data_IF_350647612882
#
_entry.id   IF_350647612882
#
_cell.length_a   1.000
_cell.length_b   1.000
_cell.length_c   1.000
_cell.angle_alpha   90.00
_cell.angle_beta   90.00
_cell.angle_gamma   90.00
#
_symmetry.space_group_name_H-M   'P 1'
#
loop_
_entity.id
_entity.type
_entity.pdbx_description
1 polymer ?
#
# COMPACT_ATOMS: atom_id res chain seq x y z
N UNK A 1 5.42 88.03 8.14
CA UNK A 1 3.80 88.46 7.86
C UNK A 1 3.32 87.21 9.23
N UNK A 2 2.73 87.35 9.80
CA UNK A 2 1.45 87.60 10.61
C UNK A 2 0.49 87.30 10.59
N UNK A 3 0.13 86.29 11.02
CA UNK A 3 -0.95 85.74 11.51
C UNK A 3 -2.19 86.75 11.86
N UNK A 4 -3.54 86.55 11.40
CA UNK A 4 -4.47 85.74 12.56
C UNK A 4 -6.29 85.13 12.21
N UNK A 5 -6.29 84.43 13.43
CA UNK A 5 -8.11 84.23 13.08
C UNK A 5 -8.52 82.94 12.81
N UNK A 6 -9.45 82.32 13.10
CA UNK A 6 -9.89 82.48 14.97
C UNK A 6 -11.62 80.96 14.36
N UNK A 7 -11.45 80.44 15.51
CA UNK A 7 -13.17 80.45 16.08
C UNK A 7 -13.03 78.43 16.23
N UNK A 8 -12.86 77.82 17.07
CA UNK A 8 -14.50 77.06 17.83
C UNK A 8 -15.44 76.94 17.85
N UNK A 9 -16.42 76.29 18.06
CA UNK A 9 -16.98 75.88 19.05
C UNK A 9 -17.46 74.41 19.32
N UNK A 10 -17.11 74.02 20.24
CA UNK A 10 -18.22 73.19 21.39
C UNK A 10 -18.53 72.22 20.70
N UNK A 11 -18.73 70.87 21.59
CA UNK A 11 -19.48 69.72 21.80
C UNK A 11 -20.78 69.25 21.96
N UNK A 12 -21.07 67.99 21.44
CA UNK A 12 -22.08 67.57 21.77
C UNK A 12 -21.71 66.32 22.15
N UNK A 13 -22.19 65.26 23.01
CA UNK A 13 -22.22 64.06 23.70
C UNK A 13 -23.19 62.86 22.89
N UNK A 14 -23.00 62.21 22.44
CA UNK A 14 -23.85 60.70 22.11
C UNK A 14 -22.56 59.41 22.40
N UNK A 15 -23.59 58.97 23.29
CA UNK A 15 -23.28 57.45 23.49
C UNK A 15 -24.27 56.32 22.84
N UNK A 16 -23.57 55.51 22.58
CA UNK A 16 -23.84 54.27 22.50
C UNK A 16 -23.97 53.34 23.21
N UNK A 17 -24.31 52.91 24.24
CA UNK A 17 -25.19 51.89 24.16
C UNK A 17 -24.94 50.37 23.63
N UNK A 18 -24.66 49.65 24.59
CA UNK A 18 -25.06 47.94 24.71
C UNK A 18 -24.40 47.05 23.59
N UNK A 19 -23.65 46.48 23.60
CA UNK A 19 -23.34 45.04 23.73
C UNK A 19 -24.21 44.75 22.13
N UNK A 20 -23.09 44.13 21.14
CA UNK A 20 -22.84 42.94 20.24
C UNK A 20 -21.73 42.09 20.56
N UNK A 21 -21.65 40.76 20.61
CA UNK A 21 -20.66 39.69 21.00
C UNK A 21 -19.69 40.13 20.14
N UNK A 22 -18.73 39.79 20.37
CA UNK A 22 -17.21 39.16 19.49
C UNK A 22 -17.41 38.17 18.98
N UNK A 23 -17.63 37.90 17.37
CA UNK A 23 -17.44 36.91 17.26
C UNK A 23 -16.72 35.49 17.40
N UNK A 24 -17.49 34.66 18.16
CA UNK A 24 -16.74 33.31 18.70
C UNK A 24 -15.54 32.99 17.59
N UNK A 25 -14.58 32.69 17.88
CA UNK A 25 -13.61 31.87 16.87
C UNK A 25 -14.11 30.42 17.48
N UNK A 26 -14.59 29.58 16.00
CA UNK A 26 -14.60 28.91 16.02
C UNK A 26 -13.64 27.63 15.88
N UNK A 27 -13.65 26.65 17.13
CA UNK A 27 -13.19 25.53 17.54
C UNK A 27 -13.47 24.88 17.29
N UNK A 28 -13.88 24.59 15.57
CA UNK A 28 -14.42 23.66 15.12
C UNK A 28 -13.43 22.84 13.98
N UNK A 29 -11.87 23.52 13.72
CA UNK A 29 -11.23 22.70 12.73
C UNK A 29 -10.16 22.06 13.13
N UNK A 30 -10.10 21.22 14.82
CA UNK A 30 -9.28 20.49 15.17
C UNK A 30 -9.97 18.91 15.14
N UNK A 31 -11.13 18.59 14.89
CA UNK A 31 -11.81 16.99 14.83
C UNK A 31 -11.76 16.09 13.76
N UNK A 32 -11.79 17.25 13.07
CA UNK A 32 -11.92 16.47 11.39
C UNK A 32 -10.18 15.83 11.26
N UNK A 33 -8.90 16.28 11.52
CA UNK A 33 -7.81 15.75 11.11
C UNK A 33 -7.07 14.95 12.00
N UNK A 34 -7.94 14.67 13.46
CA UNK A 34 -7.87 13.47 14.36
C UNK A 34 -8.76 12.21 13.98
N UNK A 35 -9.74 12.22 13.19
CA UNK A 35 -10.58 11.44 12.72
C UNK A 35 -9.74 10.65 11.60
N UNK A 36 -9.34 11.52 10.44
CA UNK A 36 -8.71 10.62 9.26
C UNK A 36 -7.82 9.77 9.68
N UNK A 37 -7.02 10.20 10.47
CA UNK A 37 -5.52 9.63 11.11
C UNK A 37 -6.17 8.57 11.39
N UNK A 38 -6.99 8.25 12.41
CA UNK A 38 -7.35 7.07 13.20
C UNK A 38 -7.98 6.18 12.33
N UNK A 39 -8.60 6.35 11.01
CA UNK A 39 -9.36 5.39 10.02
C UNK A 39 -8.19 4.96 9.28
N UNK A 40 -7.36 6.15 9.06
CA UNK A 40 -6.07 5.00 8.09
C UNK A 40 -4.92 4.10 8.73
N UNK A 41 -4.78 4.96 10.44
CA UNK A 41 -4.10 3.81 11.23
C UNK A 41 -4.79 2.65 11.44
N UNK A 42 -5.84 2.48 11.59
CA UNK A 42 -6.69 1.28 11.85
C UNK A 42 -6.83 0.48 10.40
N UNK A 43 -7.03 0.65 9.48
CA UNK A 43 -7.27 0.32 7.97
C UNK A 43 -5.57 -0.31 7.99
N UNK A 44 -4.28 0.54 7.46
CA UNK A 44 -2.99 -0.17 7.98
C UNK A 44 -2.60 -1.18 8.86
N UNK A 45 -3.11 -1.53 10.21
CA UNK A 45 -3.42 -2.32 11.35
C UNK A 45 -4.06 -3.61 10.60
N UNK A 46 -5.28 -3.22 10.46
CA UNK A 46 -6.00 -4.46 9.62
C UNK A 46 -5.07 -5.07 8.21
N UNK A 47 -5.25 -4.69 7.41
CA UNK A 47 -4.36 -4.98 6.11
C UNK A 47 -2.89 -5.38 6.46
N UNK A 48 -1.98 -4.60 7.91
CA UNK A 48 -1.19 -5.06 7.84
C UNK A 48 -1.49 -6.76 8.65
N UNK A 49 -2.12 -6.90 9.61
CA UNK A 49 -2.34 -8.22 9.78
C UNK A 49 -2.64 -9.40 8.86
N UNK A 50 -3.42 -9.11 7.67
CA UNK A 50 -3.62 -9.46 6.52
C UNK A 50 -2.32 -10.10 5.75
N UNK A 51 -1.36 -9.25 5.38
CA UNK A 51 -0.32 -9.24 5.04
C UNK A 51 0.48 -10.32 6.01
N UNK A 52 0.80 -10.45 6.74
CA UNK A 52 1.43 -11.33 7.79
C UNK A 52 0.50 -12.22 7.88
N UNK A 53 -0.40 -12.92 8.03
CA UNK A 53 -0.85 -13.97 7.86
C UNK A 53 -0.67 -14.63 6.39
N UNK A 54 -1.12 -13.91 5.46
CA UNK A 54 -1.01 -15.00 4.19
C UNK A 54 0.65 -15.34 3.98
N UNK A 55 1.60 -14.54 4.47
CA UNK A 55 2.98 -15.42 5.16
C UNK A 55 3.26 -16.06 6.36
N UNK A 56 2.24 -15.97 6.89
CA UNK A 56 2.58 -17.29 7.93
C UNK A 56 1.61 -18.56 7.52
N UNK A 57 0.64 -18.53 6.78
CA UNK A 57 0.29 -19.51 5.95
C UNK A 57 0.82 -20.27 5.18
N UNK A 58 2.02 -19.23 4.40
CA UNK A 58 3.25 -20.38 3.65
C UNK A 58 3.90 -20.95 4.58
N UNK A 59 4.11 -20.62 5.96
CA UNK A 59 5.15 -21.50 6.88
C UNK A 59 3.91 -23.04 7.53
N UNK A 60 2.59 -22.57 7.42
CA UNK A 60 2.32 -24.16 7.61
C UNK A 60 2.93 -24.82 6.78
N UNK A 61 2.82 -25.03 5.43
CA UNK A 61 3.22 -26.16 4.42
C UNK A 61 5.13 -26.25 4.72
N UNK A 62 6.25 -25.69 5.34
CA UNK A 62 7.02 -25.95 6.00
C UNK A 62 7.33 -26.90 7.31
N UNK A 63 5.92 -27.21 7.55
CA UNK A 63 6.32 -28.05 8.65
C UNK A 63 6.27 -29.43 8.58
N UNK A 64 7.12 -29.70 7.63
CA UNK A 64 7.32 -31.53 7.45
C UNK A 64 8.93 -30.90 8.01
N UNK A 65 9.42 -32.21 8.96
CA UNK A 65 11.08 -32.39 8.90
C UNK A 65 11.29 -31.68 9.71
N UNK A 66 11.21 -31.20 10.96
CA UNK A 66 11.68 -30.87 12.43
C UNK A 66 11.71 -32.15 13.34
N UNK A 67 12.00 -33.58 13.19
CA UNK A 67 12.41 -34.09 14.13
C UNK A 67 13.22 -34.60 13.68
N UNK A 68 14.06 -34.18 14.25
CA UNK A 68 15.82 -35.25 14.20
C UNK A 68 16.04 -34.60 15.73
N UNK A 69 16.34 -35.35 16.99
CA UNK A 69 16.53 -34.70 18.26
C UNK A 69 18.55 -34.89 18.26
N UNK A 70 19.22 -34.92 17.10
CA UNK A 70 20.46 -34.70 16.93
C UNK A 70 21.10 -33.41 16.36
N UNK A 71 20.41 -32.39 15.79
CA UNK A 71 20.91 -31.26 15.80
C UNK A 71 21.80 -30.17 16.52
N UNK A 72 22.80 -30.41 17.02
CA UNK A 72 23.78 -29.78 17.71
C UNK A 72 23.26 -28.13 17.68
N UNK A 73 23.18 -27.26 19.08
CA UNK A 73 23.24 -26.01 18.77
C UNK A 73 24.04 -25.06 17.97
N UNK A 74 24.19 -24.75 16.84
CA UNK A 74 24.96 -24.17 16.21
C UNK A 74 24.95 -22.86 16.05
N UNK A 75 25.91 -21.90 16.90
CA UNK A 75 25.75 -21.15 17.37
C UNK A 75 25.14 -19.91 15.31
N UNK A 76 24.21 -19.09 15.76
CA UNK A 76 23.45 -18.39 14.41
C UNK A 76 24.68 -17.90 13.62
N UNK A 77 24.65 -18.13 12.60
CA UNK A 77 25.90 -17.23 12.01
C UNK A 77 25.76 -15.81 12.35
N UNK A 78 26.76 -14.91 12.68
CA UNK A 78 27.04 -13.38 12.65
C UNK A 78 26.13 -13.09 11.52
N UNK A 79 25.30 -11.73 12.13
CA UNK A 79 24.59 -11.06 11.20
C UNK A 79 24.67 -10.39 10.05
N UNK A 80 24.48 -10.35 9.12
CA UNK A 80 25.09 -9.52 7.81
C UNK A 80 25.66 -8.42 8.15
N UNK A 81 26.70 -7.74 7.38
CA UNK A 81 27.52 -6.00 7.56
C UNK A 81 26.10 -5.26 7.11
N UNK A 82 25.64 -4.33 7.83
CA UNK A 82 24.55 -3.79 7.77
C UNK A 82 24.95 -3.15 6.13
N UNK A 83 23.75 -3.20 5.30
CA UNK A 83 23.66 -2.81 4.40
C UNK A 83 24.04 -1.23 4.30
N UNK A 84 24.41 -0.44 2.80
CA UNK A 84 24.67 1.19 2.93
C UNK A 84 23.58 1.26 2.56
N UNK A 85 22.93 2.41 2.50
CA UNK A 85 21.61 2.84 2.01
C UNK A 85 22.10 4.06 0.85
N UNK A 86 23.53 4.19 0.85
CA UNK A 86 23.80 5.34 -0.02
C UNK A 86 23.29 5.23 -1.74
N UNK A 87 23.34 3.93 -2.08
CA UNK A 87 22.86 3.99 -3.55
C UNK A 87 21.41 4.12 -3.93
N UNK A 88 20.56 3.61 -2.44
CA UNK A 88 19.17 3.31 -2.32
C UNK A 88 18.26 5.05 -2.40
N UNK A 89 18.97 5.90 -1.33
CA UNK A 89 18.98 7.02 -1.57
C UNK A 89 19.46 7.72 -2.48
N UNK A 90 20.47 7.42 -2.97
CA UNK A 90 20.71 8.30 -4.28
C UNK A 90 19.71 8.19 -5.71
N UNK A 91 18.68 6.89 -5.84
CA UNK A 91 17.71 6.95 -6.64
C UNK A 91 16.39 7.47 -6.33
N UNK A 92 16.10 7.32 -4.98
CA UNK A 92 15.15 7.58 -4.50
C UNK A 92 14.41 9.04 -5.01
N UNK A 93 13.01 9.45 -6.04
CA UNK A 93 12.36 10.29 -6.55
C UNK A 93 11.45 11.08 -5.93
N UNK A 94 11.39 12.22 -5.54
CA UNK A 94 10.22 12.71 -4.89
C UNK A 94 8.66 12.30 -5.48
N UNK A 95 8.97 12.26 -7.26
CA UNK A 95 7.98 12.40 -8.10
C UNK A 95 7.21 10.73 -8.39
N UNK A 96 8.11 9.82 -7.51
CA UNK A 96 7.38 8.49 -7.64
C UNK A 96 7.22 8.29 -6.06
N UNK A 97 8.00 8.63 -5.09
CA UNK A 97 7.62 8.40 -3.97
C UNK A 97 8.29 10.04 -3.00
N UNK A 98 6.63 10.26 -2.10
CA UNK A 98 6.95 11.47 -1.62
C UNK A 98 7.32 11.01 0.29
N UNK A 99 7.73 11.58 1.00
CA UNK A 99 8.11 11.19 2.66
C UNK A 99 8.97 9.90 2.49
N UNK A 100 9.95 9.80 1.60
CA UNK A 100 10.48 8.26 1.33
C UNK A 100 11.43 7.74 2.37
N UNK A 101 11.20 7.00 3.25
CA UNK A 101 11.99 6.71 4.31
C UNK A 101 12.87 5.38 4.23
N UNK A 102 13.88 5.37 4.43
CA UNK A 102 15.33 3.94 4.17
C UNK A 102 15.81 3.73 5.64
N UNK A 103 15.32 2.37 6.06
CA UNK A 103 15.65 1.76 7.01
C UNK A 103 16.42 0.38 6.83
N UNK A 104 16.81 -0.26 8.30
CA UNK A 104 17.45 -1.39 7.88
C UNK A 104 16.93 -2.63 8.23
N UNK A 105 16.34 -3.36 7.49
CA UNK A 105 15.73 -4.58 8.36
C UNK A 105 16.81 -6.12 8.51
N UNK A 106 15.92 -7.30 9.11
CA UNK A 106 16.31 -8.18 9.38
C UNK A 106 17.49 -8.40 8.08
N UNK A 107 16.85 -8.48 7.07
CA UNK A 107 17.42 -9.05 5.46
C UNK A 107 17.92 -8.30 4.76
N UNK A 108 17.81 -6.72 4.63
CA UNK A 108 18.63 -5.42 4.14
C UNK A 108 17.80 -3.93 4.50
N UNK A 109 17.72 -3.92 3.31
CA UNK A 109 17.08 -2.34 3.18
C UNK A 109 15.65 -2.06 2.87
N UNK A 110 14.71 -1.49 3.78
CA UNK A 110 13.53 -1.39 3.23
C UNK A 110 13.56 -0.11 3.29
N UNK A 111 12.47 0.39 1.75
CA UNK A 111 12.46 1.55 1.49
C UNK A 111 10.37 1.30 1.92
N UNK A 112 10.20 2.48 2.21
CA UNK A 112 8.86 3.02 2.61
C UNK A 112 8.36 4.18 2.28
N UNK A 113 6.58 4.81 2.04
CA UNK A 113 6.06 5.86 1.11
C UNK A 113 5.07 6.31 1.26
N UNK A 114 4.90 7.14 0.47
CA UNK A 114 3.41 7.33 -0.14
C UNK A 114 3.66 7.77 -2.01
N UNK A 115 3.04 7.42 -2.81
CA UNK A 115 2.89 7.27 -3.93
C UNK A 115 2.07 8.65 -4.14
N UNK A 116 2.27 9.57 -5.21
CA UNK A 116 1.48 10.94 -5.24
C UNK A 116 0.23 10.15 -6.49
N UNK A 117 -0.96 11.36 -6.02
CA UNK A 117 -2.20 10.34 -6.67
C UNK A 117 -1.84 10.15 -8.37
N UNK A 118 -0.88 11.55 -9.06
CA UNK A 118 -0.50 11.92 -10.16
C UNK A 118 0.34 10.58 -11.04
N UNK A 119 0.65 9.94 -10.14
CA UNK A 119 1.77 8.76 -10.36
C UNK A 119 0.76 7.36 -10.71
N UNK A 120 -0.19 7.38 -10.40
CA UNK A 120 -1.20 6.49 -10.69
C UNK A 120 -2.31 6.87 -11.53
N UNK A 121 -2.16 8.21 -11.27
CA UNK A 121 -3.59 8.71 -12.58
C UNK A 121 -3.73 8.53 -14.27
N UNK A 122 -2.87 7.99 -14.70
CA UNK A 122 -2.86 7.13 -16.08
C UNK A 122 -1.61 5.89 -15.97
N UNK A 123 -2.25 5.05 -17.09
CA UNK A 123 -1.40 4.12 -17.19
C UNK A 123 0.09 4.45 -17.46
N UNK A 124 0.27 4.56 -18.75
CA UNK A 124 1.59 5.96 -18.58
C UNK A 124 2.56 6.39 -17.30
N UNK A 125 1.62 6.71 -15.93
CA UNK A 125 2.36 7.08 -14.82
C UNK A 125 2.30 6.14 -13.85
N UNK A 126 1.87 5.26 -14.16
CA UNK A 126 1.97 4.02 -13.72
C UNK A 126 2.84 3.23 -13.87
N UNK A 127 3.03 3.05 -15.43
CA UNK A 127 4.30 2.42 -15.49
C UNK A 127 5.54 3.10 -15.38
N UNK A 128 5.47 4.11 -15.32
CA UNK A 128 6.45 4.96 -15.29
C UNK A 128 7.39 4.72 -13.17
N UNK A 129 6.32 4.86 -12.50
CA UNK A 129 6.19 3.91 -11.25
C UNK A 129 6.96 2.69 -11.02
N UNK A 130 6.24 1.55 -11.72
CA UNK A 130 6.71 0.37 -11.81
C UNK A 130 8.25 0.61 -11.93
N UNK A 131 8.71 1.47 -13.28
CA UNK A 131 10.21 1.16 -13.73
C UNK A 131 10.89 2.12 -12.65
N UNK A 132 10.74 2.65 -11.91
CA UNK A 132 11.24 3.00 -10.46
C UNK A 132 11.44 2.36 -9.63
N UNK A 133 10.40 1.99 -9.18
CA UNK A 133 10.11 0.69 -8.24
C UNK A 133 11.54 -0.20 -9.11
N UNK A 134 11.58 -0.49 -10.06
CA UNK A 134 12.15 -1.87 -10.31
C UNK A 134 13.96 -1.61 -10.16
N UNK A 135 14.26 -0.04 -10.43
CA UNK A 135 14.73 -0.02 -9.83
C UNK A 135 15.98 0.64 -8.81
N UNK A 136 14.79 0.74 -7.98
CA UNK A 136 14.90 0.21 -6.47
C UNK A 136 15.67 -0.90 -5.80
N UNK A 137 14.76 -1.60 -6.29
CA UNK A 137 14.96 -3.29 -5.70
C UNK A 137 16.03 -3.78 -7.02
N UNK A 138 15.92 -3.88 -7.98
CA UNK A 138 16.99 -4.39 -8.79
C UNK A 138 18.49 -3.55 -9.24
N UNK A 139 18.34 -2.29 -9.13
CA UNK A 139 19.72 -1.77 -9.61
C UNK A 139 20.34 -1.21 -8.16
N UNK A 140 19.46 -1.30 -6.90
CA UNK A 140 20.13 -0.51 -5.70
C UNK A 140 19.70 -1.67 -4.58
N UNK A 141 19.53 -2.24 -5.22
CA UNK A 141 19.06 -3.89 -3.79
C UNK A 141 18.59 -3.20 -2.74
N UNK A 142 17.56 -2.73 -3.23
CA UNK A 142 16.79 -2.67 -1.82
C UNK A 142 16.05 -3.67 -1.38
N UNK A 143 16.01 -4.52 -0.68
CA UNK A 143 15.42 -5.67 -0.10
C UNK A 143 13.74 -5.66 -0.26
N UNK A 144 13.36 -4.81 0.28
CA UNK A 144 11.82 -4.35 0.08
C UNK A 144 11.73 -2.79 0.08
N UNK A 145 10.12 -2.32 -0.94
CA UNK A 145 9.69 -1.38 -0.88
C UNK A 145 8.07 -1.85 -0.69
N UNK A 146 7.81 -0.86 0.16
CA UNK A 146 6.67 -1.04 0.63
C UNK A 146 6.10 1.00 0.41
N UNK A 147 5.06 0.82 -0.48
CA UNK A 147 4.83 2.37 -0.50
C UNK A 147 2.87 2.06 -0.92
N UNK A 148 2.40 3.28 -0.40
CA UNK A 148 1.39 3.52 -0.35
C UNK A 148 0.55 4.31 -0.73
N UNK A 149 -0.40 4.34 -2.22
CA UNK A 149 -1.04 5.06 -3.22
C UNK A 149 -2.21 6.14 -2.18
N UNK A 150 -2.42 7.65 -2.57
CA UNK A 150 -3.41 8.81 -1.73
C UNK A 150 -4.84 7.71 -1.83
N UNK A 151 -5.21 6.64 -2.87
CA UNK A 151 -6.24 6.05 -3.01
C UNK A 151 -6.39 4.58 -2.11
N UNK A 152 -5.20 3.93 -1.17
CA UNK A 152 -4.73 3.18 -0.71
C UNK A 152 -4.59 1.59 -0.90
N UNK A 153 -4.02 2.14 -2.29
CA UNK A 153 -3.40 0.61 -2.25
C UNK A 153 -1.86 0.34 -2.06
N UNK A 154 -2.16 -0.24 -1.20
CA UNK A 154 -0.32 -0.80 -1.10
C UNK A 154 0.01 -1.58 -2.20
N UNK A 155 1.52 -1.28 -2.09
CA UNK A 155 2.37 -2.13 -2.77
C UNK A 155 3.75 -2.42 -2.25
N UNK A 156 3.93 -4.09 -2.41
CA UNK A 156 5.00 -4.40 -1.51
C UNK A 156 5.77 -5.07 -2.61
N UNK A 157 6.78 -5.08 -2.42
CA UNK A 157 8.05 -5.87 -3.24
C UNK A 157 9.16 -6.42 -2.56
N UNK A 158 8.95 -7.15 -2.01
CA UNK A 158 10.10 -8.06 -1.66
C UNK A 158 11.31 -9.24 -2.61
N UNK A 159 12.21 -8.99 -1.89
CA UNK A 159 13.54 -9.99 -2.22
C UNK A 159 14.23 -9.48 -3.45
N UNK A 160 14.39 -9.08 -4.15
CA UNK A 160 14.59 -8.64 -5.59
C UNK A 160 15.69 -7.63 -6.05
N UNK A 161 17.28 -8.59 -5.47
CA UNK A 161 18.37 -7.92 -5.68
C UNK A 161 18.72 -9.00 -6.79
N UNK A 162 18.84 -8.49 -7.95
CA UNK A 162 19.52 -9.24 -9.11
C UNK A 162 18.40 -9.97 -9.78
N UNK A 163 17.20 -10.75 -9.08
CA UNK A 163 15.57 -11.84 -9.58
C UNK A 163 14.55 -10.88 -9.44
N UNK A 164 15.08 -9.42 -10.17
CA UNK A 164 13.38 -8.81 -9.87
C UNK A 164 12.31 -9.67 -11.40
N UNK A 165 11.08 -9.28 -10.54
CA UNK A 165 10.36 -9.23 -11.87
C UNK A 165 10.96 -8.45 -13.25
N UNK A 166 10.64 -8.85 -14.96
CA UNK A 166 10.82 -7.82 -16.05
C UNK A 166 9.66 -6.27 -15.79
N UNK A 167 10.62 -5.44 -16.00
CA UNK A 167 9.85 -3.93 -16.15
C UNK A 167 8.58 -3.89 -16.55
N UNK A 168 8.17 -4.87 -17.71
CA UNK A 168 7.12 -4.82 -18.36
C UNK A 168 5.99 -5.45 -17.55
N UNK A 169 6.81 -6.59 -16.77
CA UNK A 169 5.74 -7.60 -16.35
C UNK A 169 5.00 -7.04 -14.72
N UNK A 170 6.17 -6.25 -14.13
CA UNK A 170 5.59 -5.51 -13.40
C UNK A 170 4.81 -4.41 -13.33
N UNK A 171 4.80 -3.66 -14.45
CA UNK A 171 4.03 -2.59 -14.84
C UNK A 171 2.66 -2.97 -15.67
N UNK A 172 2.30 -4.25 -15.58
CA UNK A 172 1.07 -4.47 -16.20
C UNK A 172 0.74 -4.97 -15.18
N UNK A 173 1.36 -5.71 -13.89
CA UNK A 173 0.73 -6.00 -12.46
C UNK A 173 0.21 -5.12 -12.46
N UNK A 174 1.13 -3.92 -11.63
CA UNK A 174 0.81 -2.64 -11.02
C UNK A 174 -0.35 -1.90 -11.91
N UNK A 175 -0.94 -1.94 -13.24
CA UNK A 175 -1.83 -0.94 -13.89
C UNK A 175 -3.08 -1.63 -13.89
N UNK A 176 -3.10 -3.19 -13.93
CA UNK A 176 -4.30 -4.15 -13.18
C UNK A 176 -4.72 -3.77 -11.76
N UNK A 177 -3.73 -3.80 -10.88
CA UNK A 177 -4.40 -3.23 -9.27
C UNK A 177 -4.80 -2.27 -9.48
N UNK A 178 -3.99 -0.90 -9.76
CA UNK A 178 -4.37 0.54 -9.84
C UNK A 178 -6.05 0.29 -10.76
N UNK A 179 -6.17 -0.36 -12.09
CA UNK A 179 -8.15 -0.67 -12.68
C UNK A 179 -8.98 -1.13 -11.90
N UNK A 180 -8.46 -2.01 -11.67
CA UNK A 180 -8.90 -3.57 -10.93
C UNK A 180 -9.30 -2.94 -9.27
N UNK A 181 -9.32 -2.06 -9.04
CA UNK A 181 -9.69 -0.87 -7.87
C UNK A 181 -9.10 -2.08 -6.48
N UNK A 182 -7.59 -2.92 -6.82
CA UNK A 182 -6.97 -3.76 -5.97
C UNK A 182 -6.50 -2.67 -4.36
N UNK A 183 -6.40 -3.77 -3.35
CA UNK A 183 -6.47 -2.87 -1.99
C UNK A 183 -4.87 -3.06 -1.46
N UNK A 184 -4.48 -4.37 -2.16
CA UNK A 184 -3.09 -4.63 -2.30
C UNK A 184 -2.85 -5.28 -3.23
N UNK A 185 -1.06 -4.76 -3.72
CA UNK A 185 -0.54 -6.05 -4.41
C UNK A 185 0.87 -6.08 -3.73
N UNK A 186 1.19 -7.63 -3.56
CA UNK A 186 2.62 -7.97 -3.12
C UNK A 186 3.27 -8.42 -4.17
N UNK A 187 4.35 -8.44 -4.32
CA UNK A 187 5.37 -9.39 -5.61
C UNK A 187 6.37 -9.80 -4.50
N UNK A 188 6.76 -11.07 -4.76
CA UNK A 188 7.78 -11.67 -3.86
C UNK A 188 8.25 -12.33 -4.95
N UNK A 189 10.08 -12.41 -4.17
CA UNK A 189 10.42 -14.06 -4.64
C UNK A 189 10.59 -15.25 -3.21
N UNK A 190 10.18 -15.78 -3.43
CA UNK A 190 10.41 -17.21 -2.39
C UNK A 190 11.81 -17.71 -2.27
N UNK A 191 12.31 -18.08 -1.06
CA UNK A 191 13.41 -18.53 -1.16
C UNK A 191 13.50 -20.20 -1.45
N UNK A 192 12.90 -20.87 -2.65
CA UNK A 192 12.72 -22.39 -2.71
C UNK A 192 13.93 -22.49 -3.85
N UNK A 193 13.55 -24.01 -3.74
CA UNK A 193 14.94 -24.52 -4.42
C UNK A 193 14.89 -23.88 -6.20
N UNK A 194 13.91 -23.85 -6.78
CA UNK A 194 13.53 -23.14 -7.93
C UNK A 194 13.46 -21.89 -8.22
N UNK A 195 13.65 -20.88 -7.03
CA UNK A 195 13.42 -19.41 -6.84
C UNK A 195 12.39 -18.88 -7.15
N UNK A 196 10.89 -18.88 -6.79
CA UNK A 196 10.09 -18.70 -7.10
C UNK A 196 9.71 -17.43 -7.04
N UNK A 197 9.16 -16.91 -8.21
CA UNK A 197 8.47 -15.65 -8.03
C UNK A 197 7.17 -15.62 -8.17
N UNK A 198 6.19 -14.84 -7.10
CA UNK A 198 4.69 -15.05 -7.08
C UNK A 198 4.43 -13.52 -7.10
N UNK A 199 2.78 -12.84 -7.25
CA UNK A 199 2.71 -12.41 -6.74
C UNK A 199 1.27 -12.36 -6.01
N UNK A 200 1.08 -11.30 -5.20
CA UNK A 200 -0.48 -11.14 -4.59
C UNK A 200 -0.99 -10.05 -4.58
N UNK A 201 -2.51 -10.43 -5.17
CA UNK A 201 -3.54 -9.14 -5.19
C UNK A 201 -4.46 -9.01 -4.50
N UNK A 202 -5.46 -8.34 -3.65
CA UNK A 202 -5.99 -8.61 -2.46
C UNK A 202 -7.05 -7.47 -2.69
N UNK A 203 -8.53 -7.54 -2.58
CA UNK A 203 -9.24 -6.67 -2.69
C UNK A 203 -10.24 -6.36 -1.54
N UNK A 204 -10.28 -5.21 -0.46
CA UNK A 204 -11.10 -5.40 0.17
C UNK A 204 -12.61 -4.36 0.10
N UNK A 205 -13.79 -5.48 -0.37
CA UNK A 205 -14.90 -4.34 -0.98
C UNK A 205 -15.42 -4.03 0.21
N UNK A 206 -16.58 -2.99 -0.10
CA UNK A 206 -17.39 -2.96 1.29
C UNK A 206 -19.09 -2.91 0.89
N UNK A 207 -19.36 -3.16 -0.50
CA UNK A 207 -20.58 -3.51 -0.95
C UNK A 207 -20.64 -4.70 -2.10
N UNK A 208 -21.51 -5.63 -1.93
CA UNK A 208 -21.63 -6.69 -2.68
C UNK A 208 -21.47 -6.11 -4.24
N UNK A 209 -21.73 -4.94 -4.37
CA UNK A 209 -21.51 -4.48 -6.25
C UNK A 209 -19.68 -4.75 -6.39
N UNK A 210 -19.37 -4.02 -5.66
CA UNK A 210 -17.88 -3.71 -6.13
C UNK A 210 -17.03 -5.41 -5.22
N UNK A 211 -17.60 -5.85 -5.08
CA UNK A 211 -17.32 -7.80 -4.96
C UNK A 211 -16.84 -8.51 -5.76
N UNK A 212 -18.11 -8.30 -5.88
CA UNK A 212 -18.47 -9.36 -7.50
C UNK A 212 -17.95 -8.75 -8.62
N UNK A 213 -18.22 -6.99 -9.14
CA UNK A 213 -16.58 -6.72 -9.72
C UNK A 213 -15.38 -6.76 -9.63
N UNK A 214 -14.80 -7.09 -8.23
CA UNK A 214 -13.21 -7.81 -8.30
C UNK A 214 -13.24 -8.80 -8.75
N UNK A 215 -14.31 -9.95 -8.56
CA UNK A 215 -14.78 -11.67 -8.67
C UNK A 215 -14.53 -11.59 -10.46
N UNK A 216 -15.47 -10.58 -11.02
CA UNK A 216 -15.19 -10.40 -12.49
C UNK A 216 -13.79 -10.22 -13.04
N UNK A 217 -13.08 -9.01 -12.06
CA UNK A 217 -11.88 -8.59 -12.77
C UNK A 217 -10.60 -9.55 -13.04
N UNK A 218 -11.32 -10.59 -11.60
CA UNK A 218 -9.90 -12.41 -12.31
C UNK A 218 -9.92 -12.95 -13.18
N UNK A 219 -11.12 -12.86 -13.98
CA UNK A 219 -10.91 -13.64 -15.33
C UNK A 219 -10.49 -12.99 -16.43
N UNK A 220 -9.74 -11.28 -16.11
CA UNK A 220 -8.99 -10.70 -17.02
C UNK A 220 -7.50 -10.96 -17.05
N UNK A 221 -7.09 -10.96 -15.59
CA UNK A 221 -6.01 -11.16 -15.31
C UNK A 221 -5.15 -12.51 -16.22
N UNK A 222 -4.59 -12.53 -16.63
CA UNK A 222 -3.27 -13.09 -17.26
C UNK A 222 -1.97 -13.01 -16.07
N UNK A 223 -1.52 -14.59 -16.06
CA UNK A 223 -0.12 -14.33 -15.23
C UNK A 223 1.01 -14.32 -16.40
N UNK A 224 2.11 -13.25 -16.09
CA UNK A 224 2.99 -12.83 -16.41
C UNK A 224 4.05 -14.04 -16.70
N UNK A 225 5.03 -14.61 -17.42
CA UNK A 225 5.63 -15.76 -17.93
C UNK A 225 7.09 -15.76 -16.20
N UNK A 226 7.41 -14.47 -15.97
CA UNK A 226 8.22 -14.59 -15.02
C UNK A 226 7.84 -15.13 -13.46
N UNK A 227 6.40 -15.08 -13.64
CA UNK A 227 5.61 -15.50 -11.99
C UNK A 227 5.36 -17.42 -12.51
N UNK A 228 5.36 -17.64 -11.10
CA UNK A 228 4.91 -18.82 -11.03
C UNK A 228 3.44 -19.10 -10.77
N UNK A 229 2.62 -18.84 -10.32
CA UNK A 229 1.02 -17.70 -9.55
C UNK A 229 1.05 -16.67 -9.42
N UNK A 230 -0.08 -16.32 -9.53
CA UNK A 230 -1.26 -14.61 -8.87
C UNK A 230 -1.67 -15.64 -7.81
N UNK A 231 -2.27 -15.52 -6.58
CA UNK A 231 -2.78 -15.54 -5.36
C UNK A 231 -3.72 -14.24 -5.50
N UNK A 232 -5.00 -14.42 -5.48
CA UNK A 232 -5.93 -13.54 -5.54
C UNK A 232 -6.98 -14.38 -4.24
N UNK A 233 -7.11 -12.70 -3.47
CA UNK A 233 -8.41 -13.12 -2.63
C UNK A 233 -9.13 -11.34 -2.55
N UNK A 234 -10.68 -11.56 -2.04
CA UNK A 234 -11.41 -11.09 -1.94
C UNK A 234 -11.90 -11.20 -0.64
N UNK A 235 -12.02 -10.42 0.36
CA UNK A 235 -12.80 -10.07 1.75
C UNK A 235 -13.73 -8.90 1.79
N UNK A 236 -14.92 -9.75 1.70
CA UNK A 236 -15.38 -8.47 2.49
C UNK A 236 -15.52 -7.77 3.36
N UNK A 237 -15.65 -6.21 3.94
CA UNK A 237 -15.94 -5.83 4.76
C UNK A 237 -17.33 -5.20 5.35
N UNK A 238 -17.10 -4.58 6.60
CA UNK A 238 -18.25 -4.41 6.95
C UNK A 238 -19.45 -5.28 6.85
N UNK A 239 -20.71 -4.97 6.43
CA UNK A 239 -21.75 -5.83 6.26
C UNK A 239 -21.24 -7.19 5.35
N UNK A 240 -20.68 -7.14 4.76
CA UNK A 240 -19.91 -8.46 3.96
C UNK A 240 -18.81 -9.34 4.67
N UNK A 241 -18.75 -8.78 6.05
CA UNK A 241 -17.52 -9.67 6.66
C UNK A 241 -17.36 -11.07 6.40
N UNK A 242 -18.70 -11.78 6.48
CA UNK A 242 -18.76 -13.23 6.58
C UNK A 242 -18.21 -13.72 4.49
N UNK A 243 -17.96 -12.42 3.44
CA UNK A 243 -17.74 -13.05 2.00
C UNK A 243 -16.30 -13.16 1.80
N UNK A 244 -15.76 -14.31 1.58
CA UNK A 244 -14.54 -14.32 1.38
C UNK A 244 -14.36 -15.63 -0.07
N UNK A 245 -13.57 -14.94 -1.07
CA UNK A 245 -13.13 -15.90 -2.07
C UNK A 245 -11.57 -15.66 -2.20
N UNK A 246 -10.84 -16.47 -3.16
CA UNK A 246 -9.56 -17.14 -3.17
C UNK A 246 -9.62 -17.69 -4.37
N UNK A 247 -8.47 -17.51 -5.38
CA UNK A 247 -8.35 -18.24 -6.51
C UNK A 247 -6.90 -17.76 -6.78
N UNK A 248 -5.97 -18.46 -7.69
CA UNK A 248 -4.82 -18.94 -8.57
C UNK A 248 -4.99 -18.32 -9.84
N UNK A 249 -4.33 -17.50 -10.25
CA UNK A 249 -3.83 -17.15 -12.00
C UNK A 249 -2.52 -18.47 -11.83
N UNK A 250 -2.78 -19.68 -12.92
CA UNK A 250 -1.41 -20.24 -13.40
C UNK A 250 -1.42 -20.27 -14.60
N UNK A 251 -0.47 -21.54 -15.03
CA UNK A 251 0.06 -21.50 -16.44
C UNK A 251 -1.33 -21.76 -16.98
N UNK A 252 -2.67 -22.51 -16.28
CA UNK A 252 -3.37 -24.00 -16.90
C UNK A 252 -4.82 -22.49 -16.35
N UNK A 253 -4.61 -21.03 -16.35
CA UNK A 253 -5.68 -19.74 -16.30
C UNK A 253 -5.97 -20.23 -14.83
N UNK A 254 -6.73 -19.75 -14.19
CA UNK A 254 -7.92 -19.01 -13.16
C UNK A 254 -8.21 -20.07 -12.27
N UNK A 255 -7.76 -20.51 -10.95
CA UNK A 255 -8.12 -22.35 -10.30
C UNK A 255 -8.89 -20.91 -8.90
N UNK A 256 -10.47 -21.44 -9.04
CA UNK A 256 -10.95 -20.87 -7.99
C UNK A 256 -10.67 -22.26 -6.60
N UNK A 257 -10.25 -20.90 -5.24
CA UNK A 257 -9.57 -21.99 -4.00
C UNK A 257 -11.24 -22.75 -3.28
N UNK A 258 -10.70 -23.81 -2.70
CA UNK A 258 -11.71 -24.72 -1.76
C UNK A 258 -12.38 -24.22 -0.99
N UNK A 259 -12.28 -22.55 -0.80
CA UNK A 259 -12.90 -22.18 0.56
C UNK A 259 -13.98 -21.16 0.19
N UNK A 260 -14.13 -21.15 -1.05
CA UNK A 260 -15.09 -19.86 -1.74
C UNK A 260 -16.22 -20.25 -0.95
N UNK A 261 -16.70 -18.90 -0.10
CA UNK A 261 -18.40 -18.90 0.76
C UNK A 261 -18.81 -18.69 0.04
N UNK A 262 -19.20 -17.77 -1.59
CA UNK A 262 -20.50 -17.10 -1.93
C UNK A 262 -20.89 -17.90 -2.99
N UNK A 263 -22.06 -18.09 -1.99
CA UNK A 263 -23.74 -18.48 -3.04
C UNK A 263 -23.27 -17.89 -4.64
N UNK A 264 -22.31 -18.65 -5.10
CA UNK A 264 -22.59 -17.94 -6.33
C UNK A 264 -23.97 -17.48 -7.13
N UNK A 265 -24.64 -16.14 -6.49
CA UNK A 265 -25.65 -15.45 -6.89
C UNK A 265 -26.15 -16.01 -8.26
N UNK A 266 -27.60 -16.51 -8.43
CA UNK A 266 -28.49 -16.89 -9.52
C UNK A 266 -28.24 -16.02 -10.42
N UNK A 267 -27.77 -15.92 -11.57
CA UNK A 267 -27.61 -15.40 -12.45
C UNK A 267 -28.73 -15.05 -13.20
N UNK A 268 -29.96 -14.06 -12.84
CA UNK A 268 -31.02 -13.77 -13.01
C UNK A 268 -31.08 -13.02 -14.89
#
# INVERSE_FOLDING_TARGET
MSSPSSALPVSATHAPRDGAPAPARSSRRRNLAGRVVTVAAAVAVAVGAVSLGAWESTREHAVVDARDPGAVNAEPPPPPPPADPAPVLARLNPQFITGAEVAQSPTGLTVTGTVPEATVATESSTRALAAHLNTLTRDACADSVSVTTAENLRIDLWGFCFSAVPDEELADLLVYAVESEATHIAVAESPSPNFQRHATLTWMPASSVSYDRALDSWEELTKPESLGYIALAAHGTGRMGEYMDSADVTADGLIWGWNSTSPRHPVD
#
